data_IF_231622920522
#
_entry.id   IF_231622920522
#
_cell.length_a   1.000
_cell.length_b   1.000
_cell.length_c   1.000
_cell.angle_alpha   90.00
_cell.angle_beta   90.00
_cell.angle_gamma   90.00
#
_symmetry.space_group_name_H-M   'P 1'
#
loop_
_entity.id
_entity.type
_entity.pdbx_description
1 polymer ?
#
# COMPACT_ATOMS: atom_id res chain seq x y z
N UNK A 1 -35.81 6.75 -17.36
CA UNK A 1 -34.98 7.72 -17.52
C UNK A 1 -33.92 6.92 -16.82
N UNK A 2 -32.73 6.36 -17.54
CA UNK A 2 -31.86 5.22 -17.21
C UNK A 2 -30.95 5.79 -16.03
N UNK A 3 -30.54 5.00 -14.76
CA UNK A 3 -29.87 5.28 -13.73
C UNK A 3 -28.70 5.45 -14.16
N UNK A 4 -27.07 5.89 -13.79
CA UNK A 4 -26.35 5.66 -14.35
C UNK A 4 -26.20 4.43 -13.20
N UNK A 5 -25.07 3.03 -14.08
CA UNK A 5 -25.02 2.14 -12.94
C UNK A 5 -23.83 2.51 -12.22
N UNK A 6 -24.43 2.78 -11.05
CA UNK A 6 -23.46 2.44 -10.06
C UNK A 6 -22.41 3.63 -9.74
N UNK A 7 -22.76 4.78 -9.53
CA UNK A 7 -21.38 5.74 -9.58
C UNK A 7 -19.80 5.50 -8.90
N UNK A 8 -19.10 5.21 -10.10
CA UNK A 8 -17.56 5.13 -9.95
C UNK A 8 -17.32 5.91 -9.04
N UNK A 9 -16.82 6.04 -7.41
CA UNK A 9 -16.41 7.07 -6.93
C UNK A 9 -14.83 6.85 -6.80
N UNK A 10 -14.27 6.96 -7.95
CA UNK A 10 -12.77 6.73 -7.95
C UNK A 10 -11.55 8.18 -7.58
N UNK A 11 -12.28 7.85 -5.76
CA UNK A 11 -11.41 8.62 -5.05
C UNK A 11 -9.35 7.53 -4.93
N UNK A 12 -9.22 8.27 -4.97
CA UNK A 12 -7.59 8.21 -5.07
C UNK A 12 -7.26 7.83 -3.01
N UNK A 13 -6.51 6.88 -3.12
CA UNK A 13 -6.18 6.01 -1.64
C UNK A 13 -4.43 5.82 -1.71
N UNK A 14 -3.90 6.77 -0.53
CA UNK A 14 -2.47 6.44 -1.35
C UNK A 14 -2.21 5.81 0.82
N UNK A 15 -1.00 4.55 0.62
CA UNK A 15 -0.47 3.86 1.57
C UNK A 15 1.14 4.23 0.94
N UNK A 16 1.57 4.71 2.23
CA UNK A 16 2.92 5.10 2.25
C UNK A 16 3.45 4.07 3.26
N UNK A 17 4.74 3.59 3.07
CA UNK A 17 5.28 2.32 4.07
C UNK A 17 6.97 2.66 4.41
N UNK A 18 7.06 3.16 5.53
CA UNK A 18 8.70 3.00 5.32
C UNK A 18 9.25 2.38 6.13
N UNK A 19 10.49 1.78 6.19
CA UNK A 19 11.29 0.69 6.40
C UNK A 19 12.31 1.19 7.28
N UNK A 20 12.33 0.22 8.71
CA UNK A 20 13.99 0.78 8.64
C UNK A 20 15.24 0.19 8.05
N UNK A 21 16.18 0.76 8.15
CA UNK A 21 17.25 0.97 7.59
C UNK A 21 17.58 -0.20 7.99
N UNK A 22 18.56 -1.44 7.65
CA UNK A 22 19.35 -2.71 8.15
C UNK A 22 20.73 -1.30 9.13
N UNK A 23 20.82 -2.29 10.00
CA UNK A 23 22.01 -1.95 11.06
C UNK A 23 23.20 -1.83 9.34
N UNK A 24 24.64 -1.21 9.53
CA UNK A 24 25.43 -0.86 8.35
C UNK A 24 26.38 -2.51 8.72
N UNK A 25 25.97 -3.13 9.74
CA UNK A 25 26.84 -4.34 9.97
C UNK A 25 25.84 -5.96 9.42
N UNK A 26 24.53 -5.32 9.49
CA UNK A 26 23.51 -6.75 9.15
C UNK A 26 23.32 -7.19 7.68
N UNK A 27 23.64 -6.13 6.83
CA UNK A 27 23.61 -6.08 5.25
C UNK A 27 24.72 -6.46 4.38
N UNK A 28 25.39 -7.34 4.39
CA UNK A 28 26.80 -7.32 3.71
C UNK A 28 26.37 -6.76 2.09
N UNK A 29 25.31 -7.05 1.95
CA UNK A 29 24.47 -6.52 0.23
C UNK A 29 24.29 -5.51 0.23
N UNK A 30 23.89 -4.46 0.71
CA UNK A 30 23.35 -3.14 1.03
C UNK A 30 21.90 -2.95 0.15
N UNK A 31 21.18 -4.39 0.30
CA UNK A 31 20.09 -4.34 -0.63
C UNK A 31 18.70 -3.45 -0.27
N UNK A 32 18.77 -2.41 -0.54
CA UNK A 32 17.00 -1.57 -0.18
C UNK A 32 15.94 -1.96 -1.32
N UNK A 33 14.75 -1.78 -1.12
CA UNK A 33 13.69 -1.88 -1.97
C UNK A 33 13.73 -2.04 -3.61
N UNK A 34 15.18 -1.07 -4.02
CA UNK A 34 15.40 -1.30 -5.67
C UNK A 34 15.60 -1.90 -6.10
N UNK A 35 16.20 -3.03 -5.40
CA UNK A 35 16.82 -4.68 -5.57
C UNK A 35 15.63 -5.86 -5.68
N UNK A 36 14.60 -5.09 -5.57
CA UNK A 36 13.37 -6.09 -5.75
C UNK A 36 12.94 -6.81 -7.23
N UNK A 37 12.72 -8.32 -7.46
CA UNK A 37 12.66 -8.58 -8.44
C UNK A 37 11.23 -8.23 -9.15
N UNK A 38 10.79 -8.24 -10.34
CA UNK A 38 9.67 -8.39 -11.12
C UNK A 38 8.10 -9.06 -10.42
N UNK A 39 8.71 -10.66 -9.88
CA UNK A 39 8.19 -11.48 -9.51
C UNK A 39 8.05 -10.73 -8.06
N UNK A 40 8.81 -10.30 -7.13
CA UNK A 40 8.34 -9.64 -5.91
C UNK A 40 7.24 -9.11 -5.75
N UNK A 41 7.63 -7.89 -7.20
CA UNK A 41 6.91 -6.93 -7.29
C UNK A 41 5.22 -7.39 -7.60
N UNK A 42 5.31 -8.61 -8.30
CA UNK A 42 3.93 -8.87 -8.97
C UNK A 42 3.32 -9.88 -7.93
N UNK A 43 3.74 -9.79 -6.84
CA UNK A 43 3.39 -11.21 -5.53
C UNK A 43 2.74 -9.61 -4.41
N UNK A 44 3.32 -8.30 -4.26
CA UNK A 44 2.65 -7.43 -4.01
C UNK A 44 1.43 -7.19 -4.36
N UNK A 45 1.46 -7.31 -5.70
CA UNK A 45 0.25 -6.33 -6.10
C UNK A 45 -0.59 -7.53 -6.63
N UNK A 46 -0.67 -8.55 -6.41
CA UNK A 46 -1.66 -9.97 -6.68
C UNK A 46 -2.42 -9.65 -5.67
N UNK A 47 -2.51 -9.62 -4.53
CA UNK A 47 -4.14 -9.29 -3.56
C UNK A 47 -4.52 -7.84 -3.78
N UNK A 48 -3.75 -7.22 -4.36
CA UNK A 48 -4.36 -5.85 -4.81
C UNK A 48 -4.78 -5.65 -5.98
N UNK A 49 -5.05 -7.00 -6.54
CA UNK A 49 -5.65 -7.06 -8.34
C UNK A 49 -4.56 -6.17 -8.96
N UNK A 50 -4.03 -6.13 -8.90
CA UNK A 50 -3.18 -4.84 -9.72
C UNK A 50 -2.12 -5.45 -10.56
N UNK A 51 -1.45 -4.89 -11.31
CA UNK A 51 -0.68 -5.65 -12.56
C UNK A 51 -0.26 -4.30 -13.27
N UNK A 52 1.32 -4.68 -13.47
CA UNK A 52 1.74 -3.54 -13.99
C UNK A 52 2.09 -3.33 -15.17
N UNK A 53 1.85 -2.72 -15.48
CA UNK A 53 1.21 -1.89 -17.39
C UNK A 53 2.80 -1.92 -17.97
N UNK A 54 3.44 -0.87 -17.09
CA UNK A 54 4.95 0.02 -17.54
C UNK A 54 5.64 0.54 -16.37
N UNK A 55 6.54 0.58 -16.54
CA UNK A 55 7.50 1.21 -15.91
C UNK A 55 8.20 2.51 -16.78
N UNK A 56 8.82 3.79 -15.86
CA UNK A 56 9.09 4.69 -16.69
C UNK A 56 10.73 5.41 -16.05
N UNK A 57 10.96 5.60 -14.75
CA UNK A 57 11.71 5.16 -13.98
C UNK A 57 12.32 3.97 -13.29
N UNK A 58 12.94 3.45 -12.68
CA UNK A 58 13.47 1.74 -12.43
C UNK A 58 12.85 2.04 -11.17
N UNK A 59 12.02 2.96 -10.57
CA UNK A 59 11.23 2.88 -8.89
C UNK A 59 9.92 3.13 -9.06
N UNK A 60 9.11 3.69 -10.99
CA UNK A 60 7.84 3.66 -10.91
C UNK A 60 7.44 3.25 -11.61
N UNK A 61 6.20 2.48 -11.02
CA UNK A 61 5.33 1.74 -11.99
C UNK A 61 3.94 2.20 -12.25
N UNK A 62 3.38 2.41 -13.02
CA UNK A 62 1.95 2.31 -13.68
C UNK A 62 1.45 0.97 -13.99
N UNK A 63 0.39 1.08 -12.94
CA UNK A 63 -0.39 -0.50 -12.84
C UNK A 63 -1.93 -0.11 -13.40
N UNK A 64 -2.58 -1.16 -13.76
CA UNK A 64 -3.62 -1.26 -14.59
C UNK A 64 -5.14 -0.13 -14.30
N UNK A 65 -4.85 -0.10 -12.65
CA UNK A 65 -6.04 0.97 -12.12
C UNK A 65 -4.82 2.23 -11.07
N UNK A 66 -3.76 1.90 -10.78
CA UNK A 66 -2.93 2.37 -9.86
C UNK A 66 -1.45 2.67 -10.07
N UNK A 67 -1.06 3.25 -9.26
CA UNK A 67 0.68 3.69 -9.00
C UNK A 67 1.09 3.17 -8.08
N UNK A 68 2.53 2.79 -8.22
CA UNK A 68 3.46 1.79 -7.05
C UNK A 68 4.73 2.96 -7.45
N UNK A 69 5.03 3.82 -6.32
CA UNK A 69 6.71 4.40 -6.58
C UNK A 69 7.50 3.54 -5.08
N UNK A 70 8.30 3.10 -5.79
CA UNK A 70 9.50 2.53 -4.82
C UNK A 70 10.78 2.97 -4.22
N UNK A 71 11.20 3.22 -3.12
CA UNK A 71 12.25 4.01 -3.02
C UNK A 71 13.50 2.79 -1.93
N UNK A 72 14.78 3.54 -1.46
CA UNK A 72 15.58 2.74 -0.95
C UNK A 72 14.73 1.67 0.17
N UNK A 73 14.31 2.61 1.54
CA UNK A 73 13.64 2.06 2.03
C UNK A 73 11.69 2.50 2.84
N UNK A 74 11.38 3.01 1.39
CA UNK A 74 9.77 3.12 1.42
C UNK A 74 9.09 2.47 0.28
N UNK A 75 7.69 2.18 0.04
CA UNK A 75 6.62 2.03 -0.84
C UNK A 75 5.77 2.85 -1.08
N UNK A 76 5.14 3.68 -1.57
CA UNK A 76 4.15 4.56 -1.94
C UNK A 76 3.23 3.90 -3.11
N UNK A 77 1.48 3.18 -2.64
CA UNK A 77 0.60 2.83 -3.38
C UNK A 77 -0.13 3.39 -3.26
N UNK A 78 -0.88 4.06 -4.49
CA UNK A 78 -1.89 5.36 -4.72
C UNK A 78 -2.83 4.28 -5.86
N UNK A 79 -4.15 3.96 -5.24
CA UNK A 79 -4.92 2.95 -5.84
C UNK A 79 -6.27 3.79 -6.08
N UNK A 80 -7.01 3.28 -6.89
CA UNK A 80 -8.61 4.45 -7.16
C UNK A 80 -9.52 3.31 -6.77
N UNK A 81 -9.24 1.92 -6.46
CA UNK A 81 -10.50 0.97 -6.52
C UNK A 81 -10.70 0.35 -5.03
N UNK A 82 -11.10 -0.63 -4.69
CA UNK A 82 -11.57 -0.86 -3.54
C UNK A 82 -10.52 -2.05 -3.08
N UNK A 83 -9.80 -2.12 -1.86
CA UNK A 83 -8.84 -2.37 -1.30
C UNK A 83 -8.57 -3.65 -0.65
N UNK A 84 -7.94 -4.23 -0.98
CA UNK A 84 -7.14 -5.16 -0.22
C UNK A 84 -5.38 -4.77 -0.16
N UNK A 85 -5.15 -3.49 -0.52
CA UNK A 85 -3.95 -2.88 -0.25
C UNK A 85 -3.35 -3.52 1.08
N UNK A 86 -4.06 -3.05 2.11
CA UNK A 86 -3.03 -3.32 3.46
C UNK A 86 -3.42 -4.95 3.47
N UNK A 87 -3.47 -5.65 2.93
CA UNK A 87 -2.88 -7.14 2.89
C UNK A 87 -1.82 -7.77 2.08
N UNK A 88 -1.87 -6.90 0.70
CA UNK A 88 -0.67 -7.42 -0.54
C UNK A 88 1.10 -6.82 0.52
N UNK A 89 0.51 -5.48 0.86
CA UNK A 89 1.92 -4.85 1.48
C UNK A 89 2.40 -5.49 3.09
N UNK A 90 1.68 -6.27 3.50
CA UNK A 90 1.82 -7.05 4.75
C UNK A 90 2.60 -8.18 4.31
N UNK A 91 1.89 -8.93 3.46
CA UNK A 91 2.88 -10.37 2.98
C UNK A 91 3.90 -10.29 2.23
N UNK A 92 4.14 -8.73 1.85
CA UNK A 92 5.32 -8.28 1.46
C UNK A 92 6.31 -7.94 2.58
N UNK A 93 5.71 -6.67 3.45
CA UNK A 93 6.76 -6.36 4.47
C UNK A 93 7.66 -8.09 5.36
N UNK A 94 6.62 -8.96 5.42
CA UNK A 94 7.16 -10.25 6.13
C UNK A 94 8.00 -10.90 5.12
N UNK A 95 7.90 -11.02 3.94
CA UNK A 95 9.22 -11.61 2.43
C UNK A 95 10.32 -10.76 2.90
N UNK A 96 10.89 -9.60 2.99
CA UNK A 96 11.48 -8.33 2.86
C UNK A 96 12.28 -9.03 4.34
N UNK A 97 12.09 -9.53 5.40
CA UNK A 97 13.00 -9.42 6.82
C UNK A 97 13.20 -7.78 7.00
N UNK A 98 13.11 -6.64 6.61
CA UNK A 98 12.38 -5.35 7.07
C UNK A 98 11.37 -4.90 7.68
N UNK A 99 12.23 -4.77 9.11
CA UNK A 99 11.67 -4.15 10.05
C UNK A 99 10.80 -3.08 9.81
N UNK A 100 9.01 -2.96 9.96
CA UNK A 100 8.58 -1.46 9.26
C UNK A 100 8.44 -0.51 10.56
N UNK A 101 8.90 0.77 10.19
CA UNK A 101 8.87 1.64 10.97
C UNK A 101 8.06 2.82 10.83
N UNK A 102 7.47 2.86 9.58
CA UNK A 102 5.73 3.80 9.83
C UNK A 102 5.13 3.33 8.78
N UNK A 103 3.88 3.55 8.96
CA UNK A 103 2.54 3.57 8.09
C UNK A 103 1.69 5.01 7.74
N UNK A 104 1.37 5.04 6.53
CA UNK A 104 0.82 6.36 6.34
C UNK A 104 -0.03 6.28 5.23
N UNK A 105 -1.81 6.28 5.87
CA UNK A 105 -2.36 5.60 4.75
C UNK A 105 -3.76 7.31 5.15
N UNK A 106 -3.94 7.51 3.55
CA UNK A 106 -4.46 8.95 3.19
C UNK A 106 -5.59 8.56 1.92
N UNK A 107 -6.91 9.46 2.32
CA UNK A 107 -7.73 9.36 0.98
C UNK A 107 -8.50 10.71 1.47
N UNK A 108 -9.17 10.40 0.34
CA UNK A 108 -9.84 11.98 0.19
C UNK A 108 -11.09 11.74 1.04
N UNK A 109 -12.13 12.63 1.40
CA UNK A 109 -13.60 12.23 2.00
C UNK A 109 -14.25 11.56 0.75
N UNK A 110 -15.03 10.16 0.31
CA UNK A 110 -15.84 10.03 0.21
C UNK A 110 -17.15 10.60 -0.14
N UNK A 111 -18.16 10.80 -1.59
CA UNK A 111 -19.14 11.50 -1.20
C UNK A 111 -19.98 9.89 -1.04
N UNK A 112 -19.86 8.84 -1.71
CA UNK A 112 -20.94 7.56 -1.04
C UNK A 112 -20.14 6.85 0.25
N UNK A 113 -19.98 7.12 0.96
CA UNK A 113 -19.21 6.04 2.42
C UNK A 113 -19.76 5.00 2.48
N UNK A 114 -21.50 4.88 2.39
CA UNK A 114 -21.86 3.80 2.76
C UNK A 114 -22.46 3.04 1.64
N UNK A 115 -21.58 3.12 0.04
CA UNK A 115 -21.66 2.40 -0.78
C UNK A 115 -19.59 1.46 -1.15
N UNK A 116 -19.13 2.52 -0.07
CA UNK A 116 -17.85 1.80 -0.30
C UNK A 116 -17.78 0.24 0.88
N UNK A 117 -17.35 -1.06 -0.24
CA UNK A 117 -16.86 -1.91 0.99
C UNK A 117 -16.48 -2.06 2.02
N UNK A 118 -16.47 -2.62 3.26
CA UNK A 118 -15.69 -2.80 4.37
C UNK A 118 -14.14 -3.36 3.72
N UNK A 119 -13.18 -2.27 4.62
CA UNK A 119 -13.56 -1.51 5.86
C UNK A 119 -13.40 0.08 5.08
N UNK A 120 -13.83 0.37 4.12
CA UNK A 120 -14.14 1.74 3.83
C UNK A 120 -15.04 2.71 4.01
N UNK A 121 -15.91 1.93 4.49
CA UNK A 121 -17.06 2.64 5.02
C UNK A 121 -16.76 3.87 5.90
N UNK A 122 -16.13 3.61 6.74
CA UNK A 122 -15.90 5.08 7.36
C UNK A 122 -14.00 4.85 7.95
N UNK A 123 -13.55 5.97 8.21
CA UNK A 123 -11.88 6.28 8.78
C UNK A 123 -12.31 5.74 10.01
N UNK A 124 -12.98 5.14 10.78
CA UNK A 124 -12.77 4.20 11.79
C UNK A 124 -12.18 2.80 11.79
N UNK A 125 -13.33 2.13 10.56
CA UNK A 125 -13.39 1.10 10.12
C UNK A 125 -11.53 0.73 8.99
N UNK A 126 -11.11 2.09 8.40
CA UNK A 126 -9.93 1.84 7.89
C UNK A 126 -8.59 1.89 9.11
N UNK A 127 -8.81 2.74 9.84
CA UNK A 127 -7.81 2.72 11.20
C UNK A 127 -7.96 1.73 12.28
N UNK A 128 -9.02 0.74 12.43
CA UNK A 128 -9.34 -0.58 12.87
C UNK A 128 -8.33 -1.54 12.18
N UNK A 129 -8.73 -1.81 11.05
CA UNK A 129 -8.04 -2.71 10.11
C UNK A 129 -6.86 -2.39 10.23
N UNK A 130 -5.98 -1.02 10.12
CA UNK A 130 -4.82 -0.81 10.19
C UNK A 130 -4.06 -1.28 11.24
N UNK A 131 -4.81 -0.48 12.53
CA UNK A 131 -4.25 -1.04 14.15
C UNK A 131 -4.30 -2.69 14.36
N UNK A 132 -5.07 -3.26 13.82
CA UNK A 132 -5.48 -4.65 13.73
C UNK A 132 -4.13 -5.38 13.45
N UNK A 133 -3.67 -5.11 12.20
CA UNK A 133 -1.96 -5.48 11.70
C UNK A 133 -0.65 -5.03 12.24
N UNK A 134 -0.83 -3.77 12.49
CA UNK A 134 0.71 -2.86 12.43
C UNK A 134 0.62 -2.46 14.38
N UNK A 135 -0.90 -2.26 15.00
CA UNK A 135 -0.97 -2.34 16.46
C UNK A 135 0.63 -2.74 17.46
N UNK A 136 0.84 -3.87 16.96
CA UNK A 136 2.19 -4.68 17.46
C UNK A 136 3.45 -4.16 16.98
N UNK A 137 3.75 -3.17 16.21
CA UNK A 137 5.12 -3.01 15.59
C UNK A 137 5.95 -2.39 17.16
N UNK A 138 6.94 -2.30 16.59
CA UNK A 138 8.22 -2.30 18.31
C UNK A 138 8.20 -0.63 18.18
N UNK A 139 8.36 0.14 17.31
CA UNK A 139 8.49 0.95 17.38
C UNK A 139 6.57 1.77 16.52
N UNK A 140 5.99 2.50 17.39
CA UNK A 140 4.18 2.85 17.72
C UNK A 140 3.67 2.76 16.11
N UNK A 141 3.01 1.92 15.21
CA UNK A 141 2.76 2.40 13.77
C UNK A 141 1.86 3.52 14.08
N UNK A 142 2.36 4.63 13.26
CA UNK A 142 2.12 5.83 13.58
C UNK A 142 0.70 6.09 12.23
N UNK A 143 -0.33 5.33 12.37
CA UNK A 143 -1.16 5.24 11.18
C UNK A 143 -1.84 6.87 11.29
N UNK A 144 -1.43 7.64 10.67
CA UNK A 144 -2.18 9.30 10.64
C UNK A 144 -2.84 8.76 8.75
N UNK A 145 -4.12 9.18 9.02
CA UNK A 145 -4.91 8.80 8.20
C UNK A 145 -5.38 10.27 7.54
#
# INVERSE_FOLDING_TARGET
MAASPIGFEGFEKRLEITFSEPPEFKDPNGLDLKALTWSQLDSVLEPACCTIVTHFDFDSYVLSESSLFVYPFKIILKTCRTIKLLLSILNFADSLSLGVHSIKYSRRTFIFQNAQPAPHRSFYEEFAALNSFFGNLPFGAYAKV
#
